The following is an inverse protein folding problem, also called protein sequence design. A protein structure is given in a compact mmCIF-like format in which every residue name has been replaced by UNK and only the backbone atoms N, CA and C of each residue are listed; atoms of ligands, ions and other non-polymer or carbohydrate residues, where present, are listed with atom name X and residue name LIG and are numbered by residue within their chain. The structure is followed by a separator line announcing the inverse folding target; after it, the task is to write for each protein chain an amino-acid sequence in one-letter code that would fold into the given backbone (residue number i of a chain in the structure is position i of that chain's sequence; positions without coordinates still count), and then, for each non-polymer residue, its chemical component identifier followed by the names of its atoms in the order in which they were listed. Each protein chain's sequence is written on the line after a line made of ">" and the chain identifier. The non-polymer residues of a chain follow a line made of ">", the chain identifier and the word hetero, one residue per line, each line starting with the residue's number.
data_IF_483060029047
#
_entry.id   IF_483060029047
#
_cell.length_a   1.000
_cell.length_b   1.000
_cell.length_c   1.000
_cell.angle_alpha   90.00
_cell.angle_beta   90.00
_cell.angle_gamma   90.00
#
_symmetry.space_group_name_H-M   'P 1'
#
loop_
_entity.id
_entity.type
_entity.pdbx_description
1 polymer ?
#
# COMPACT_ATOMS: atom_id res chain seq x y z
N UNK A 1 -11.56 15.93 11.29
CA UNK A 1 -9.96 16.09 10.64
C UNK A 1 -8.85 15.55 11.07
N UNK A 2 -8.15 15.64 12.46
CA UNK A 2 -6.99 15.17 12.86
C UNK A 2 -6.82 13.71 12.45
N UNK A 3 -7.63 12.73 12.86
CA UNK A 3 -7.51 11.29 12.39
C UNK A 3 -7.13 11.02 11.10
N UNK A 4 -7.89 11.49 10.16
CA UNK A 4 -7.67 11.49 8.57
C UNK A 4 -6.41 11.88 8.33
N UNK A 5 -6.10 12.60 8.78
CA UNK A 5 -4.75 13.43 8.41
C UNK A 5 -3.20 12.40 8.89
N UNK A 6 -3.55 11.86 9.74
CA UNK A 6 -2.26 11.02 10.60
C UNK A 6 -2.59 9.94 10.03
N UNK A 7 -3.59 9.25 9.41
CA UNK A 7 -3.52 7.84 8.79
C UNK A 7 -3.69 8.20 7.50
N UNK A 8 -3.48 9.49 7.07
CA UNK A 8 -3.18 9.54 5.71
C UNK A 8 -1.71 9.72 5.08
N UNK A 9 -0.61 9.81 6.16
CA UNK A 9 0.66 10.16 6.26
C UNK A 9 1.33 8.82 6.78
N UNK A 10 0.72 8.00 7.75
CA UNK A 10 0.85 6.96 8.05
C UNK A 10 0.89 5.60 6.79
N UNK A 11 -0.42 5.90 5.96
CA UNK A 11 -0.98 4.49 4.98
C UNK A 11 0.40 5.40 3.55
N UNK A 12 0.95 6.53 3.43
CA UNK A 12 1.91 7.09 2.75
C UNK A 12 3.07 6.29 2.86
N UNK A 13 3.87 6.60 4.01
CA UNK A 13 4.73 5.98 4.63
C UNK A 13 4.73 4.41 4.56
N UNK A 14 3.65 3.48 4.74
CA UNK A 14 3.63 2.22 4.89
C UNK A 14 3.99 2.00 3.10
N UNK A 15 2.83 2.95 2.09
CA UNK A 15 3.20 2.61 0.39
C UNK A 15 4.36 2.73 0.40
N UNK A 16 4.81 3.38 0.96
CA UNK A 16 6.09 3.61 0.19
C UNK A 16 7.28 3.06 0.57
N UNK A 17 7.38 2.41 1.34
CA UNK A 17 8.33 1.55 3.03
C UNK A 17 8.12 0.03 2.05
N UNK A 18 6.82 -0.41 1.67
CA UNK A 18 6.71 -1.68 0.59
C UNK A 18 7.39 -1.58 -0.63
N UNK A 19 6.95 -0.70 -1.12
CA UNK A 19 7.85 -0.04 -2.71
C UNK A 19 9.22 -0.28 -2.50
N UNK A 20 10.08 -0.24 -1.53
CA UNK A 20 11.11 0.42 -1.52
C UNK A 20 11.57 -1.34 -1.31
N UNK A 21 10.82 -1.97 0.03
CA UNK A 21 11.11 -3.42 0.10
C UNK A 21 11.09 -4.33 -1.24
N UNK A 22 9.67 -4.24 -2.07
CA UNK A 22 9.25 -4.67 -3.11
C UNK A 22 10.83 -4.81 -4.77
N UNK A 23 10.97 -3.66 -4.31
CA UNK A 23 12.25 -3.20 -5.35
C UNK A 23 13.38 -3.83 -4.79
N UNK A 24 14.08 -3.68 -2.93
CA UNK A 24 15.05 -5.02 -2.85
C UNK A 24 14.72 -6.26 -3.16
N UNK A 25 13.70 -6.57 -2.91
CA UNK A 25 13.37 -8.20 -3.01
C UNK A 25 13.55 -8.64 -4.60
N UNK A 26 13.42 -7.62 -5.31
CA UNK A 26 13.27 -8.07 -6.71
C UNK A 26 14.46 -7.83 -7.06
N UNK A 27 15.42 -6.78 -6.29
CA UNK A 27 16.81 -6.52 -7.34
C UNK A 27 18.05 -7.87 -6.60
N UNK A 28 17.42 -8.13 -5.45
CA UNK A 28 18.03 -9.13 -4.59
C UNK A 28 17.52 -10.56 -5.42
N UNK A 29 16.92 -10.63 -6.13
CA UNK A 29 16.36 -12.05 -7.15
C UNK A 29 15.48 -12.72 -5.82
N UNK A 30 15.11 -12.53 -5.12
CA UNK A 30 14.35 -13.19 -3.43
C UNK A 30 13.11 -13.25 -3.81
N UNK A 31 12.51 -13.32 -5.28
CA UNK A 31 10.79 -12.47 -5.77
C UNK A 31 10.18 -14.00 -5.18
N UNK A 32 10.94 -15.28 -5.34
CA UNK A 32 10.12 -16.38 -5.42
C UNK A 32 11.04 -17.34 -4.05
N UNK A 33 11.57 -16.31 -2.54
CA UNK A 33 11.26 -17.72 -1.42
C UNK A 33 10.45 -17.80 -0.82
N UNK A 34 9.16 -17.23 -1.21
CA UNK A 34 7.66 -17.69 -0.68
C UNK A 34 7.07 -17.67 -1.64
N UNK A 35 6.82 -19.23 -2.03
CA UNK A 35 5.98 -20.07 -3.61
C UNK A 35 4.92 -19.80 -2.82
N UNK A 36 4.28 -20.17 -1.71
CA UNK A 36 2.88 -20.27 -1.28
C UNK A 36 2.28 -18.87 -0.71
N UNK A 37 1.36 -18.78 -0.33
CA UNK A 37 0.21 -17.97 0.91
C UNK A 37 -1.16 -18.53 0.96
N UNK A 38 -1.23 -18.59 1.90
CA UNK A 38 -0.70 -17.20 3.11
C UNK A 38 0.23 -17.67 3.91
N UNK A 39 0.63 -18.87 3.94
CA UNK A 39 2.25 -19.57 4.41
C UNK A 39 3.17 -19.00 3.62
N UNK A 40 4.48 -18.96 4.26
CA UNK A 40 5.71 -19.23 3.20
C UNK A 40 6.73 -20.69 3.50
N UNK A 41 6.52 -21.20 2.73
CA UNK A 41 7.23 -22.54 3.18
C UNK A 41 6.37 -23.54 3.96
N UNK A 42 5.30 -23.22 3.99
CA UNK A 42 4.53 -23.83 5.21
C UNK A 42 4.92 -23.50 7.05
N UNK A 43 5.73 -22.46 6.42
CA UNK A 43 5.86 -21.67 8.26
C UNK A 43 4.85 -20.16 8.07
N UNK A 44 4.69 -19.60 9.23
CA UNK A 44 4.19 -18.07 9.36
C UNK A 44 5.67 -17.34 10.30
N UNK A 45 6.76 -17.92 10.50
CA UNK A 45 7.66 -17.45 11.15
C UNK A 45 9.12 -17.65 10.21
N UNK A 46 9.30 -16.74 9.58
CA UNK A 46 10.65 -16.52 8.52
C UNK A 46 12.06 -17.20 9.17
N UNK A 47 12.87 -18.06 8.26
CA UNK A 47 14.03 -18.46 8.11
C UNK A 47 14.75 -17.72 7.54
N UNK A 48 15.96 -17.45 7.76
CA UNK A 48 16.98 -16.00 7.17
C UNK A 48 16.80 -16.44 5.59
N UNK A 49 16.23 -17.23 4.79
CA UNK A 49 16.22 -17.38 3.37
C UNK A 49 14.97 -16.92 3.32
N UNK A 50 13.77 -17.14 3.85
CA UNK A 50 12.46 -15.96 3.41
C UNK A 50 12.50 -14.87 4.14
N UNK A 51 13.44 -14.35 4.54
CA UNK A 51 13.04 -13.26 6.03
C UNK A 51 12.93 -11.90 5.05
N UNK A 52 12.96 -11.89 3.72
CA UNK A 52 13.03 -10.46 2.64
C UNK A 52 11.57 -10.26 2.06
N UNK A 53 11.40 -11.40 1.45
CA UNK A 53 9.73 -11.58 1.15
C UNK A 53 9.10 -11.64 1.99
N UNK A 54 9.29 -12.23 3.35
CA UNK A 54 8.19 -11.97 4.56
C UNK A 54 7.78 -10.45 5.52
N UNK A 55 9.01 -10.14 5.28
CA UNK A 55 8.97 -9.19 5.42
C UNK A 55 7.99 -7.78 4.86
N UNK A 56 8.35 -7.83 3.38
CA UNK A 56 7.67 -7.62 2.11
C UNK A 56 6.31 -7.63 2.08
N UNK A 57 5.65 -8.74 2.61
CA UNK A 57 4.81 -9.11 2.90
C UNK A 57 3.68 -8.68 3.70
N UNK A 58 4.24 -8.63 5.42
CA UNK A 58 3.99 -8.21 6.38
C UNK A 58 4.13 -6.52 5.94
N UNK A 59 4.64 -5.87 5.57
CA UNK A 59 4.53 -4.26 5.11
C UNK A 59 3.53 -3.98 4.27
N UNK A 60 3.49 -5.14 3.53
CA UNK A 60 2.04 -4.92 2.28
C UNK A 60 0.33 -5.46 3.33
N UNK A 61 0.77 -6.33 4.37
CA UNK A 61 -0.85 -6.12 4.73
C UNK A 61 -0.58 -5.17 6.05
N UNK A 62 0.27 -4.17 6.57
CA UNK A 62 0.26 -2.95 7.10
C UNK A 62 -0.13 -1.98 6.18
N UNK A 63 0.47 -1.62 4.74
CA UNK A 63 -0.37 -1.01 4.29
C UNK A 63 -1.41 -1.23 3.35
N UNK A 64 -1.93 -2.36 3.48
CA UNK A 64 -3.14 -2.00 3.14
C UNK A 64 -4.28 -2.18 3.95
N UNK A 65 -3.60 -2.24 5.37
CA UNK A 65 -5.10 -2.01 6.69
C UNK A 65 -4.96 -0.30 6.56
N UNK A 66 -4.00 0.18 6.20
CA UNK A 66 -3.76 1.74 6.67
C UNK A 66 -4.69 2.73 5.42
N UNK A 67 -4.30 2.11 4.48
CA UNK A 67 -4.96 2.71 2.93
C UNK A 67 -6.66 2.50 3.05
N UNK A 68 -7.07 1.33 3.35
CA UNK A 68 -8.43 0.90 3.33
C UNK A 68 -9.16 1.64 4.99
N UNK A 69 -8.46 1.98 5.90
CA UNK A 69 -8.46 2.82 6.93
C UNK A 69 -8.51 4.31 6.64
N UNK A 70 -8.14 4.94 6.07
CA UNK A 70 -7.89 5.85 5.68
C UNK A 70 -9.22 6.25 4.47
N UNK A 71 -9.07 5.39 3.76
CA UNK A 71 -10.54 5.40 2.76
C UNK A 71 -11.57 5.74 3.30
N UNK A 72 -11.76 4.50 4.37
CA UNK A 72 -13.48 4.16 5.17
C UNK A 72 -13.37 6.24 5.95
N UNK A 73 -12.28 6.39 6.79
CA UNK A 73 -12.56 7.72 7.19
C UNK A 73 -12.29 9.17 6.16
N UNK A 74 -12.09 8.87 5.23
CA UNK A 74 -12.49 9.93 3.78
C UNK A 74 -13.72 10.10 3.52
N UNK A 75 -14.51 8.88 3.74
CA UNK A 75 -16.01 9.03 3.32
C UNK A 75 -16.91 10.03 4.13
N UNK A 76 -16.45 9.91 5.96
CA UNK A 76 -17.19 10.78 6.51
C UNK A 76 -16.80 12.52 6.39
N UNK A 77 -16.04 12.80 5.67
CA UNK A 77 -15.81 14.22 5.06
C UNK A 77 -16.68 14.23 3.91
N UNK A 78 -17.48 15.68 3.80
CA UNK A 78 -17.98 15.99 2.78
C UNK A 78 -16.59 16.82 1.53
N UNK A 79 -16.08 15.65 1.00
CA UNK A 79 -15.22 16.44 -0.40
C UNK A 79 -14.91 15.45 -0.92
N UNK A 80 -15.67 15.78 -2.39
CA UNK A 80 -15.14 14.80 -3.91
C UNK A 80 -14.00 14.58 -3.84
N UNK A 81 -13.18 15.41 -4.16
CA UNK A 81 -12.01 15.13 -4.90
C UNK A 81 -11.24 13.82 -3.98
N UNK A 82 -11.14 13.91 -2.16
CA UNK A 82 -10.62 13.31 -1.53
C UNK A 82 -11.48 12.38 -1.30
N UNK A 83 -12.40 12.02 -1.59
CA UNK A 83 -12.98 10.37 -1.52
C UNK A 83 -12.75 9.97 -2.55
N UNK A 84 -12.83 10.31 -4.07
CA UNK A 84 -12.17 9.51 -5.36
C UNK A 84 -10.75 9.35 -5.03
N UNK A 85 -10.21 10.05 -4.74
CA UNK A 85 -8.50 9.42 -4.72
C UNK A 85 -8.22 8.63 -3.40
N UNK A 86 -9.00 8.70 -2.43
CA UNK A 86 -8.96 7.51 -1.42
C UNK A 86 -9.98 6.46 -1.59
N UNK A 87 -11.03 6.30 -2.56
CA UNK A 87 -11.50 5.45 -2.99
C UNK A 87 -10.68 4.78 -3.94
N UNK A 88 -9.99 5.01 -5.31
CA UNK A 88 -8.78 4.99 -6.05
C UNK A 88 -7.71 4.36 -5.33
N UNK A 89 -7.33 4.78 -4.02
CA UNK A 89 -6.22 4.09 -3.38
C UNK A 89 -6.39 2.89 -3.09
N UNK A 90 -7.87 2.67 -2.57
CA UNK A 90 -8.48 1.53 -1.61
C UNK A 90 -9.01 0.24 -2.85
N UNK A 91 -8.93 0.63 -4.13
CA UNK A 91 -9.05 -0.13 -5.58
C UNK A 91 -7.59 -0.42 -5.98
N UNK A 92 -6.81 0.49 -5.64
CA UNK A 92 -5.35 -0.51 -6.14
C UNK A 92 -4.82 -1.13 -5.36
N UNK A 93 -4.80 -0.94 -4.10
CA UNK A 93 -4.45 -1.80 -2.99
C UNK A 93 -5.05 -2.89 -3.23
N UNK A 94 -6.20 -3.64 -3.58
CA UNK A 94 -6.79 -4.67 -3.70
C UNK A 94 -6.72 -5.34 -4.71
N UNK A 95 -6.06 -4.45 -5.77
CA UNK A 95 -5.65 -5.35 -6.76
C UNK A 95 -4.29 -5.21 -6.81
N UNK A 96 -3.60 -4.42 -6.14
CA UNK A 96 -1.57 -4.99 -5.59
C UNK A 96 -1.93 -6.34 -4.85
N UNK A 97 -2.59 -6.87 -3.88
CA UNK A 97 -3.05 -7.87 -3.53
C UNK A 97 -2.75 -9.02 -4.36
N UNK A 98 -3.84 -8.84 -5.14
CA UNK A 98 -4.54 -9.86 -6.37
C UNK A 98 -2.99 -10.51 -7.33
N UNK A 99 -2.61 -9.33 -8.08
CA UNK A 99 -1.38 -8.87 -8.55
C UNK A 99 -0.30 -9.39 -7.91
N UNK A 100 -0.06 -9.59 -6.76
CA UNK A 100 0.91 -9.87 -5.97
C UNK A 100 0.83 -11.29 -5.94
N UNK A 101 -0.36 -12.32 -5.90
CA UNK A 101 -0.38 -13.54 -5.98
C UNK A 101 0.09 -13.92 -7.74
N UNK A 102 -0.50 -13.38 -8.34
CA UNK A 102 -0.26 -13.35 -10.05
C UNK A 102 1.12 -13.62 -10.33
N UNK A 103 1.86 -12.60 -9.73
CA UNK A 103 3.16 -12.17 -9.87
C UNK A 103 3.86 -13.46 -9.53
N UNK A 104 3.40 -14.02 -8.11
CA UNK A 104 4.62 -15.65 -7.45
C UNK A 104 3.88 -16.88 -8.44
N UNK A 105 2.46 -16.90 -8.73
CA UNK A 105 1.67 -17.82 -9.57
C UNK A 105 2.45 -18.54 -10.79
N UNK A 106 2.73 -17.09 -11.61
CA UNK A 106 3.23 -16.50 -13.13
C UNK A 106 4.81 -16.88 -12.99
N UNK A 107 5.53 -16.62 -12.07
CA UNK A 107 6.86 -17.47 -11.62
C UNK A 107 7.50 -15.83 -11.82
N UNK A 108 7.57 -14.71 -11.69
CA UNK A 108 7.96 -13.53 -11.94
C UNK A 108 7.89 -13.15 -13.22
N UNK A 109 6.73 -12.99 -14.27
CA UNK A 109 6.54 -13.04 -15.67
C UNK A 109 7.04 -11.53 -16.11
N UNK A 110 7.93 -11.07 -16.63
CA UNK A 110 8.04 -9.95 -16.91
C UNK A 110 7.13 -8.89 -17.03
N UNK A 111 5.67 -8.84 -17.67
CA UNK A 111 4.66 -8.19 -17.92
C UNK A 111 4.03 -8.05 -16.73
N UNK A 112 4.07 -9.08 -16.01
CA UNK A 112 3.11 -9.23 -14.54
C UNK A 112 3.54 -8.53 -13.36
N UNK A 113 5.42 -8.41 -13.28
CA UNK A 113 5.85 -8.11 -12.60
C UNK A 113 5.86 -6.24 -12.78
N UNK A 114 5.84 -5.95 -14.05
CA UNK A 114 5.62 -4.24 -14.53
C UNK A 114 4.04 -4.01 -14.30
N UNK A 115 3.33 -4.19 -14.75
CA UNK A 115 1.84 -3.95 -14.41
C UNK A 115 1.67 -3.74 -12.28
N UNK A 116 2.12 -5.03 -11.96
CA UNK A 116 2.38 -4.83 -10.67
C UNK A 116 2.67 -3.68 -9.79
N UNK A 117 4.36 -2.89 -10.44
CA UNK A 117 4.96 -2.00 -10.50
C UNK A 117 4.14 -0.50 -10.92
N UNK A 118 3.54 -1.15 -11.96
CA UNK A 118 2.52 0.69 -12.74
C UNK A 118 1.45 0.88 -11.75
N UNK A 119 0.94 -0.21 -11.74
CA UNK A 119 -0.46 0.07 -10.18
C UNK A 119 -0.13 0.12 -8.85
N UNK A 120 1.45 -0.06 -8.55
CA UNK A 120 1.69 0.54 -7.43
C UNK A 120 2.11 2.08 -7.33
N UNK A 121 2.57 2.76 -8.50
CA UNK A 121 2.47 3.86 -8.73
C UNK A 121 1.66 4.67 -8.71
N UNK A 122 0.81 3.91 -9.14
CA UNK A 122 -1.10 4.46 -8.87
C UNK A 122 -1.82 4.92 -7.76
N UNK A 123 -1.05 3.53 -7.05
CA UNK A 123 -1.48 3.57 -5.45
C UNK A 123 -0.56 4.68 -4.44
N UNK A 124 0.38 4.46 -4.13
CA UNK A 124 1.45 5.58 -4.20
C UNK A 124 0.87 7.35 -4.62
N UNK A 125 0.85 7.33 -6.02
CA UNK A 125 0.00 9.02 -6.56
C UNK A 125 -1.19 9.00 -5.35
N UNK A 126 -2.27 8.14 -5.66
CA UNK A 126 -3.54 8.21 -4.96
C UNK A 126 -3.18 8.71 -3.43
N UNK A 127 -2.69 7.94 -2.70
CA UNK A 127 -2.38 8.19 -1.56
C UNK A 127 -1.93 9.07 -0.84
N UNK A 128 -0.83 9.73 -1.87
CA UNK A 128 -0.58 11.19 -1.63
C UNK A 128 -1.52 12.00 -1.67
N UNK A 129 -2.05 12.16 -3.16
CA UNK A 129 -3.10 12.80 -3.41
C UNK A 129 -3.99 13.42 -2.12
N UNK A 130 -4.52 12.33 -1.19
CA UNK A 130 -5.29 11.95 -0.08
C UNK A 130 -4.92 12.95 0.73
N UNK A 131 -3.30 12.37 1.13
CA UNK A 131 -2.83 12.75 2.24
C UNK A 131 -2.48 14.55 1.93
N UNK A 132 -2.28 15.00 0.95
CA UNK A 132 -2.48 16.27 0.91
C UNK A 132 -3.76 16.96 0.71
N UNK A 133 -4.76 16.47 0.49
CA UNK A 133 -6.06 16.92 0.92
C UNK A 133 -6.53 16.97 1.93
N UNK A 134 -6.30 15.52 2.27
CA UNK A 134 -6.17 16.05 4.51
C UNK A 134 -5.56 17.07 4.98
N UNK A 135 -4.70 16.84 4.52
CA UNK A 135 -3.64 18.14 5.52
C UNK A 135 -4.37 19.25 5.32
N UNK A 136 -4.52 20.08 4.07
CA UNK A 136 -5.08 21.10 3.49
C UNK A 136 -6.32 21.45 4.50
N UNK A 137 -7.19 20.74 4.43
CA UNK A 137 -8.71 20.84 5.06
C UNK A 137 -8.34 20.69 6.51
N UNK A 138 -7.28 19.75 7.52
CA UNK A 138 -6.73 20.15 8.47
C UNK A 138 -6.57 21.38 9.41
N UNK A 139 -5.41 22.22 8.09
CA UNK A 139 -5.07 23.31 7.87
C UNK A 139 -5.90 24.22 8.42
N UNK A 140 -7.22 24.59 6.96
CA UNK A 140 -8.30 24.83 7.11
C UNK A 140 -9.19 25.06 8.23
N UNK A 141 -9.58 23.29 9.22
CA UNK A 141 -10.51 23.76 10.36
C UNK A 141 -9.83 24.64 10.99
N UNK A 142 -8.09 24.53 11.83
CA UNK A 142 -7.73 24.94 12.38
C UNK A 142 -8.03 26.35 12.56
N UNK A 143 -7.43 26.87 11.61
CA UNK A 143 -7.74 28.25 11.26
C UNK A 143 -8.90 29.23 11.92
N UNK A 144 -10.21 28.03 11.30
CA UNK A 144 -11.54 28.17 11.42
C UNK A 144 -11.43 28.79 12.90
N UNK A 145 -10.99 28.06 13.72
CA UNK A 145 -11.07 27.93 15.58
C UNK A 145 -10.60 29.01 16.01
N UNK A 146 -9.54 30.03 15.39
CA UNK A 146 -8.23 30.60 15.75
C UNK A 146 -9.02 31.99 15.29
#
# INVERSE_FOLDING_TARGET
>A
MRPLAYTSFFALASVYGVMVLGSYVSAAGLGLSCIDWPTCRGSFLPSEEIMAEWVHRLFALMAGISVVTMAALSWRVRNTRLRLTATLAAVFVITQIVLGIIVIDSRLHPLIVSIHLAIGVLLFASTLLTALAANRLYKASLESIR
#
